data_IF_789542912277
#
_entry.id   IF_789542912277
#
_cell.length_a   1.000
_cell.length_b   1.000
_cell.length_c   1.000
_cell.angle_alpha   90.00
_cell.angle_beta   90.00
_cell.angle_gamma   90.00
#
_symmetry.space_group_name_H-M   'P 1'
#
loop_
_entity.id
_entity.type
_entity.pdbx_description
1 polymer ?
#
# COMPACT_ATOMS: atom_id res chain seq x y z
N UNK A 1 18.29 -11.92 -8.57
CA UNK A 1 17.23 -11.40 -8.75
C UNK A 1 16.16 -11.72 -9.81
N UNK A 2 14.97 -11.90 -10.51
CA UNK A 2 14.03 -12.91 -10.92
C UNK A 2 14.57 -12.71 -12.55
N UNK A 3 14.97 -13.54 -13.55
CA UNK A 3 15.29 -12.75 -14.69
C UNK A 3 14.02 -12.73 -15.61
N UNK A 4 14.41 -11.67 -16.53
CA UNK A 4 13.32 -11.11 -17.42
C UNK A 4 12.15 -10.31 -17.26
N UNK A 5 12.23 -10.12 -15.45
CA UNK A 5 10.92 -9.18 -14.88
C UNK A 5 10.94 -7.62 -16.02
N UNK A 6 11.45 -7.60 -16.38
CA UNK A 6 11.55 -6.14 -17.10
C UNK A 6 10.84 -6.42 -18.04
N UNK A 7 10.48 -7.33 -18.45
CA UNK A 7 9.29 -7.86 -19.65
C UNK A 7 7.86 -7.74 -19.28
N UNK A 8 7.49 -7.42 -17.77
CA UNK A 8 6.49 -7.48 -17.11
C UNK A 8 6.39 -5.91 -16.95
N UNK A 9 7.10 -5.59 -17.07
CA UNK A 9 6.77 -3.96 -16.78
C UNK A 9 6.20 -3.01 -18.36
N UNK A 10 5.84 -1.87 -18.15
CA UNK A 10 5.61 -1.06 -19.21
C UNK A 10 7.35 -0.30 -19.47
N UNK A 11 6.51 -0.39 -20.92
CA UNK A 11 8.20 -0.47 -21.48
C UNK A 11 9.19 0.64 -21.17
N UNK A 12 8.46 1.93 -21.06
CA UNK A 12 9.22 3.44 -20.58
C UNK A 12 9.85 2.89 -19.35
N UNK A 13 9.15 2.25 -18.49
CA UNK A 13 9.64 2.73 -16.91
C UNK A 13 10.77 1.96 -16.75
N UNK A 14 11.01 0.90 -17.23
CA UNK A 14 11.65 -0.66 -17.28
C UNK A 14 13.31 -0.22 -16.51
N UNK A 15 14.02 0.74 -17.19
CA UNK A 15 14.84 1.50 -16.84
C UNK A 15 14.72 2.28 -15.24
N UNK A 16 14.18 3.28 -15.59
CA UNK A 16 13.67 3.82 -14.43
C UNK A 16 13.72 3.01 -12.75
N UNK A 17 12.32 1.62 -12.94
CA UNK A 17 12.46 1.24 -11.94
C UNK A 17 13.60 0.37 -11.17
N UNK A 18 14.36 -0.20 -12.56
CA UNK A 18 15.42 -0.34 -12.00
C UNK A 18 16.64 0.12 -11.59
N UNK A 19 16.79 1.45 -11.48
CA UNK A 19 17.78 2.45 -11.07
C UNK A 19 17.21 2.89 -9.81
N UNK A 20 15.60 3.32 -9.48
CA UNK A 20 15.16 3.64 -8.60
C UNK A 20 14.96 2.52 -7.59
N UNK A 21 14.83 1.39 -7.85
CA UNK A 21 15.01 0.41 -6.47
C UNK A 21 16.09 0.06 -6.50
N UNK A 22 17.32 -0.13 -7.02
CA UNK A 22 18.63 -0.23 -6.97
C UNK A 22 19.07 1.26 -5.75
N UNK A 23 18.80 1.91 -6.08
CA UNK A 23 18.84 3.52 -5.63
C UNK A 23 18.43 3.79 -4.04
N UNK A 24 17.21 3.27 -3.70
CA UNK A 24 16.12 3.19 -2.67
C UNK A 24 16.66 1.38 -1.97
N UNK A 25 17.33 0.58 -2.23
CA UNK A 25 17.82 -0.52 -1.56
C UNK A 25 16.54 -1.11 -1.36
N UNK A 26 15.70 -1.43 -2.77
CA UNK A 26 14.25 -1.97 -2.74
C UNK A 26 14.28 -3.62 -3.31
N UNK A 27 14.26 -4.62 -2.81
CA UNK A 27 14.07 -5.87 -2.94
C UNK A 27 12.94 -6.22 -3.69
N UNK A 28 13.20 -7.04 -5.17
CA UNK A 28 12.41 -7.54 -6.12
C UNK A 28 11.59 -8.79 -5.55
N UNK A 29 10.67 -8.63 -4.99
CA UNK A 29 9.46 -10.00 -5.19
C UNK A 29 9.85 -11.05 -6.12
N UNK A 30 10.44 -12.25 -5.69
CA UNK A 30 10.21 -13.62 -5.66
C UNK A 30 9.96 -13.73 -7.10
N UNK A 31 8.51 -13.76 -7.56
CA UNK A 31 7.62 -13.89 -8.63
C UNK A 31 7.77 -12.45 -9.45
N UNK A 32 8.75 -11.55 -9.25
CA UNK A 32 8.77 -10.34 -9.95
C UNK A 32 8.63 -10.37 -11.56
N UNK A 33 9.19 -11.83 -12.12
CA UNK A 33 8.99 -12.33 -13.40
C UNK A 33 7.70 -12.97 -14.24
N UNK A 34 6.50 -13.20 -13.38
CA UNK A 34 5.30 -13.31 -13.27
C UNK A 34 4.46 -12.21 -13.73
N UNK A 35 3.54 -12.58 -14.38
CA UNK A 35 2.43 -11.55 -14.89
C UNK A 35 1.41 -11.77 -13.70
N UNK A 36 1.29 -12.31 -12.96
CA UNK A 36 0.53 -11.59 -11.80
C UNK A 36 1.29 -11.39 -10.56
N UNK A 37 2.44 -10.53 -10.52
CA UNK A 37 2.91 -10.38 -9.81
C UNK A 37 2.01 -9.08 -9.34
N UNK A 38 1.88 -8.58 -8.19
CA UNK A 38 1.29 -7.28 -7.45
C UNK A 38 2.47 -6.24 -6.92
N UNK A 39 3.70 -6.56 -6.94
CA UNK A 39 4.53 -5.69 -6.81
C UNK A 39 4.74 -5.03 -8.29
N UNK A 40 4.56 -5.91 -9.58
CA UNK A 40 5.01 -5.57 -10.76
C UNK A 40 3.71 -4.59 -11.53
N UNK A 41 2.27 -5.27 -10.97
CA UNK A 41 1.48 -4.32 -10.64
C UNK A 41 1.12 -2.44 -10.62
N UNK A 42 1.56 -2.99 -9.16
CA UNK A 42 1.93 -1.09 -8.29
C UNK A 42 2.35 -1.02 -9.13
N UNK A 43 3.82 -1.12 -9.96
CA UNK A 43 4.81 -0.35 -10.10
C UNK A 43 3.99 0.18 -11.76
N UNK A 44 3.60 -0.70 -12.63
CA UNK A 44 2.89 -0.46 -13.75
C UNK A 44 1.99 0.91 -13.32
N UNK A 45 1.19 1.01 -12.81
CA UNK A 45 0.00 1.71 -12.45
C UNK A 45 0.57 3.19 -11.24
N UNK A 46 1.52 2.93 -10.64
CA UNK A 46 1.96 4.05 -10.13
C UNK A 46 3.26 4.36 -10.54
N UNK A 47 4.21 3.92 -10.85
CA UNK A 47 5.43 4.99 -11.18
C UNK A 47 5.72 5.38 -12.18
N UNK A 48 4.76 5.52 -13.42
CA UNK A 48 4.66 7.03 -14.54
C UNK A 48 3.75 8.26 -13.66
N UNK A 49 3.20 7.89 -13.08
CA UNK A 49 2.58 8.68 -11.74
C UNK A 49 3.67 9.86 -11.07
N UNK A 50 5.03 9.18 -10.84
CA UNK A 50 5.63 9.36 -9.84
C UNK A 50 6.79 10.85 -10.60
N UNK A 51 6.56 11.38 -11.76
CA UNK A 51 6.97 12.68 -12.35
C UNK A 51 5.93 12.97 -12.79
N UNK A 52 4.59 12.65 -13.34
CA UNK A 52 3.63 13.48 -13.41
C UNK A 52 2.01 13.79 -12.49
N UNK A 53 2.67 15.08 -11.36
CA UNK A 53 2.16 15.26 -10.13
C UNK A 53 0.69 15.51 -10.54
N UNK A 54 0.24 16.33 -11.32
CA UNK A 54 -1.06 16.72 -11.80
C UNK A 54 -2.12 15.78 -12.33
N UNK A 55 -1.82 14.67 -12.97
CA UNK A 55 -2.42 12.90 -12.71
C UNK A 55 -2.41 12.32 -11.85
N UNK A 56 -1.60 12.46 -11.05
CA UNK A 56 -1.70 11.66 -9.62
C UNK A 56 -2.40 12.02 -8.56
N UNK A 57 -2.05 14.07 -8.89
CA UNK A 57 -3.33 14.75 -7.58
C UNK A 57 -4.54 13.99 -8.18
N UNK A 58 -5.36 13.50 -9.30
CA UNK A 58 -6.70 13.37 -9.97
C UNK A 58 -6.76 11.67 -9.35
N UNK A 59 -5.97 10.87 -9.30
CA UNK A 59 -6.04 9.60 -8.85
C UNK A 59 -6.15 9.75 -7.78
N UNK A 60 -5.26 10.24 -6.95
CA UNK A 60 -5.28 10.28 -4.97
C UNK A 60 -7.21 11.14 -4.82
N UNK A 61 -7.22 12.30 -5.26
CA UNK A 61 -8.30 13.03 -5.38
C UNK A 61 -9.48 11.78 -5.42
N UNK A 62 -9.70 11.31 -6.42
CA UNK A 62 -10.52 10.31 -6.31
C UNK A 62 -10.69 9.00 -5.78
N UNK A 63 -9.10 8.57 -5.67
CA UNK A 63 -9.06 7.29 -4.74
C UNK A 63 -9.60 7.26 -2.82
N UNK A 64 -9.22 9.28 -2.65
CA UNK A 64 -9.39 9.20 -1.26
C UNK A 64 -11.31 10.31 -1.19
N UNK A 65 -11.70 10.22 -2.09
CA UNK A 65 -12.83 11.09 -2.22
C UNK A 65 -12.68 12.61 -1.92
N UNK A 66 -11.84 12.95 -2.48
CA UNK A 66 -11.46 14.45 -2.03
C UNK A 66 -11.11 15.52 -3.41
N UNK A 67 -11.65 16.74 -3.06
CA UNK A 67 -10.76 16.90 -4.17
C UNK A 67 -9.80 16.90 -4.67
N UNK A 68 -8.89 17.32 -6.22
CA UNK A 68 -7.53 16.65 -6.34
C UNK A 68 -6.68 17.98 -5.17
N UNK A 69 -5.46 17.05 -4.56
CA UNK A 69 -4.98 17.83 -3.95
C UNK A 69 -3.35 18.01 -4.36
N UNK A 70 -2.57 19.09 -3.88
CA UNK A 70 -1.48 19.56 -4.27
C UNK A 70 -0.52 18.33 -3.84
N UNK A 71 0.19 17.85 -5.16
CA UNK A 71 1.09 16.73 -4.84
C UNK A 71 2.06 17.19 -3.82
N UNK A 72 3.28 16.42 -3.06
CA UNK A 72 4.39 16.80 -2.45
C UNK A 72 5.20 15.73 -2.81
N UNK A 73 6.39 16.32 -3.27
CA UNK A 73 7.72 15.02 -3.08
C UNK A 73 7.52 14.24 -2.33
N UNK A 74 7.99 13.02 -2.61
CA UNK A 74 8.41 11.89 -1.11
C UNK A 74 9.78 11.97 -1.06
N UNK A 75 10.42 11.38 -2.30
CA UNK A 75 11.95 11.00 -2.28
C UNK A 75 12.45 11.92 -3.72
N UNK A 76 13.80 12.36 -3.68
CA UNK A 76 14.43 12.45 -4.96
C UNK A 76 13.87 10.94 -6.13
N UNK A 77 14.25 11.44 -7.38
CA UNK A 77 13.86 10.42 -7.94
C UNK A 77 15.81 9.69 -8.89
N UNK A 78 15.77 8.99 -9.75
CA UNK A 78 17.15 8.48 -10.04
C UNK A 78 17.42 9.43 -10.71
N UNK A 79 17.14 10.53 -11.59
CA UNK A 79 17.94 11.71 -12.20
C UNK A 79 18.13 13.02 -10.80
N UNK A 80 17.70 13.03 -9.85
CA UNK A 80 17.72 14.02 -8.65
C UNK A 80 16.19 14.37 -8.73
N UNK A 81 15.34 14.80 -9.82
CA UNK A 81 14.18 14.96 -10.08
C UNK A 81 13.61 15.09 -8.47
N UNK A 82 12.28 16.07 -8.44
CA UNK A 82 11.45 15.55 -7.60
C UNK A 82 10.35 14.17 -7.94
N UNK A 83 10.12 13.71 -6.39
CA UNK A 83 9.96 12.03 -7.03
C UNK A 83 8.40 12.42 -6.33
N UNK A 84 7.47 12.03 -6.76
CA UNK A 84 6.24 12.06 -6.32
C UNK A 84 5.55 10.89 -5.75
N UNK A 85 6.04 9.56 -5.69
CA UNK A 85 5.33 8.27 -5.53
C UNK A 85 6.71 7.52 -5.05
N UNK A 86 6.77 7.02 -3.63
CA UNK A 86 8.02 6.49 -3.24
C UNK A 86 7.17 5.13 -3.08
N UNK A 87 7.88 3.49 -3.27
CA UNK A 87 7.24 2.01 -3.71
C UNK A 87 8.19 1.97 -2.72
N UNK A 88 7.46 0.66 -1.57
CA UNK A 88 7.96 -0.55 -0.35
C UNK A 88 8.19 0.53 1.09
N UNK A 89 7.52 1.42 1.15
CA UNK A 89 7.80 2.73 1.79
C UNK A 89 7.64 1.86 3.41
N UNK A 90 8.67 2.05 4.25
CA UNK A 90 9.03 1.19 5.77
C UNK A 90 8.75 2.37 6.80
N UNK A 91 8.31 3.52 6.50
CA UNK A 91 8.77 4.66 7.76
C UNK A 91 10.23 5.06 7.58
N UNK A 92 10.38 6.48 7.76
CA UNK A 92 11.77 7.05 8.10
C UNK A 92 12.31 5.99 8.96
N UNK A 93 11.86 5.66 9.93
CA UNK A 93 12.22 5.47 11.59
C UNK A 93 11.86 4.04 11.31
N UNK A 94 12.58 3.39 12.63
CA UNK A 94 11.73 2.00 13.11
C UNK A 94 10.54 2.08 14.27
N UNK A 95 9.58 2.75 13.99
CA UNK A 95 8.64 2.91 14.52
C UNK A 95 7.93 1.46 14.97
N UNK A 96 8.17 0.52 14.29
CA UNK A 96 7.18 -0.82 14.50
C UNK A 96 8.95 -1.97 15.44
N UNK A 97 9.52 -1.27 15.68
CA UNK A 97 10.58 -2.30 16.08
C UNK A 97 11.07 -3.22 15.36
N UNK A 98 10.72 -3.54 14.31
CA UNK A 98 11.31 -4.40 13.13
C UNK A 98 12.91 -4.75 12.48
N UNK A 99 13.61 -3.80 13.33
CA UNK A 99 15.05 -4.29 12.82
C UNK A 99 15.45 -5.24 13.22
N UNK A 100 14.95 -5.59 14.68
CA UNK A 100 16.06 -6.92 15.02
C UNK A 100 16.99 -6.40 15.58
N UNK A 101 17.73 -7.86 15.88
CA UNK A 101 19.01 -7.68 16.37
C UNK A 101 20.15 -6.67 15.52
N UNK A 102 19.58 -6.94 13.82
CA UNK A 102 20.56 -6.23 12.97
C UNK A 102 20.49 -5.12 12.84
N UNK A 103 19.50 -4.63 13.85
CA UNK A 103 19.43 -2.83 13.52
C UNK A 103 19.27 -2.15 11.80
N UNK A 104 19.19 -3.36 10.78
CA UNK A 104 19.01 -3.03 9.47
C UNK A 104 17.45 -3.56 9.36
N UNK A 105 16.71 -2.20 8.17
CA UNK A 105 15.65 -2.80 7.43
C UNK A 105 15.42 -2.36 6.07
N UNK A 106 15.01 -3.33 5.07
CA UNK A 106 14.80 -3.19 4.03
C UNK A 106 13.85 -2.95 3.34
N UNK A 107 13.31 -1.94 2.14
CA UNK A 107 12.21 -2.00 1.39
C UNK A 107 11.56 -3.22 0.76
N UNK A 108 10.86 -3.77 1.14
CA UNK A 108 10.02 -4.99 0.52
C UNK A 108 10.78 -6.47 1.25
N UNK A 109 11.31 -6.20 1.64
CA UNK A 109 11.47 -7.50 2.69
C UNK A 109 11.82 -7.61 4.28
N UNK A 110 11.16 -8.68 4.81
CA UNK A 110 11.59 -8.65 6.60
C UNK A 110 10.99 -7.67 7.21
N UNK A 111 10.37 -6.29 7.05
CA UNK A 111 9.65 -5.63 8.11
C UNK A 111 8.37 -5.24 7.10
N UNK A 112 7.55 -4.19 7.90
CA UNK A 112 6.95 -3.70 7.14
C UNK A 112 6.94 -3.23 6.53
N UNK A 113 6.22 -2.86 5.17
CA UNK A 113 6.25 -2.37 3.66
C UNK A 113 4.72 -2.13 3.09
N UNK A 114 4.72 -0.69 3.04
CA UNK A 114 3.41 -0.31 2.33
C UNK A 114 4.19 -0.58 0.79
N UNK A 115 3.09 -0.89 -0.42
CA UNK A 115 3.67 -0.89 -1.36
C UNK A 115 4.00 0.16 -2.37
N UNK A 116 3.02 1.42 -1.93
CA UNK A 116 3.44 2.70 -2.15
C UNK A 116 3.34 3.41 -1.24
N UNK A 117 3.51 4.60 -1.37
CA UNK A 117 3.50 6.02 -0.35
C UNK A 117 2.91 7.19 -1.45
N UNK A 118 2.41 8.56 -1.33
CA UNK A 118 2.24 9.53 -1.32
C UNK A 118 2.12 10.64 -0.37
N UNK A 119 2.58 11.56 -0.45
CA UNK A 119 1.88 12.92 0.14
C UNK A 119 1.32 13.75 -0.48
N UNK A 120 0.66 14.59 -0.07
CA UNK A 120 -0.11 15.63 -0.52
C UNK A 120 -0.14 17.13 0.28
N UNK A 121 -1.01 17.92 -0.18
CA UNK A 121 -1.27 18.58 0.76
C UNK A 121 -2.52 19.31 0.83
N UNK A 122 -3.94 19.45 1.45
CA UNK A 122 -4.79 19.52 1.54
C UNK A 122 -5.54 20.87 2.18
N UNK A 123 -6.83 21.38 2.66
CA UNK A 123 -6.93 22.43 3.04
C UNK A 123 -6.64 22.02 4.35
N UNK A 124 -6.82 20.36 5.13
CA UNK A 124 -6.68 19.96 6.34
C UNK A 124 -5.08 19.93 6.80
N UNK A 125 -3.91 20.36 5.92
CA UNK A 125 -2.42 20.21 6.05
C UNK A 125 -2.21 18.82 5.37
N UNK A 126 -0.81 18.41 5.59
CA UNK A 126 -0.08 17.79 5.10
C UNK A 126 -0.93 16.18 5.82
N UNK A 127 -1.33 15.72 4.29
CA UNK A 127 -1.65 14.27 4.61
C UNK A 127 -0.51 13.44 3.87
N UNK A 128 -0.53 11.99 4.29
CA UNK A 128 0.46 10.84 3.60
C UNK A 128 -0.44 9.40 3.57
N UNK A 129 -0.42 9.10 2.03
CA UNK A 129 -1.47 7.80 2.37
C UNK A 129 -0.12 6.29 2.09
N UNK A 130 -0.25 5.34 2.70
CA UNK A 130 0.43 4.19 2.69
C UNK A 130 -0.57 3.52 1.46
N UNK A 131 0.02 3.47 0.58
CA UNK A 131 -1.10 2.30 -0.02
C UNK A 131 -0.77 0.87 -0.27
N UNK A 132 -1.87 0.11 0.16
CA UNK A 132 -1.34 -1.33 0.23
C UNK A 132 -2.33 -1.63 -1.43
N UNK A 133 -1.21 -2.56 -2.25
CA UNK A 133 -1.60 -2.50 -3.49
C UNK A 133 -1.70 -4.63 -3.61
N UNK A 134 -3.13 -5.20 -4.07
CA UNK A 134 -3.18 -6.25 -4.28
C UNK A 134 -3.48 -6.84 -5.46
N UNK A 135 -3.52 -7.73 -6.10
CA UNK A 135 -3.86 -8.13 -7.90
C UNK A 135 -4.21 -9.53 -7.84
N UNK A 136 -4.13 -10.73 -7.08
CA UNK A 136 -4.71 -11.87 -7.33
C UNK A 136 -4.63 -12.61 -6.06
N UNK A 137 -4.18 -11.89 -5.11
CA UNK A 137 -4.15 -12.87 -4.01
C UNK A 137 -5.38 -13.25 -3.45
N UNK A 138 -5.19 -14.31 -2.36
CA UNK A 138 -6.50 -15.04 -2.21
C UNK A 138 -5.46 -15.91 -0.55
N UNK A 139 -6.52 -15.59 0.26
CA UNK A 139 -6.05 -16.18 1.99
C UNK A 139 -6.84 -17.15 2.16
N UNK A 140 -6.36 -17.67 3.22
CA UNK A 140 -7.41 -18.77 4.27
C UNK A 140 -6.44 -19.21 4.87
N UNK A 141 -5.28 -19.87 4.87
CA UNK A 141 -4.58 -20.49 5.96
C UNK A 141 -4.01 -19.26 7.34
N UNK A 142 -3.90 -19.38 8.24
CA UNK A 142 -3.15 -18.42 8.98
C UNK A 142 -1.41 -18.31 8.78
N UNK A 143 -0.98 -17.22 9.15
CA UNK A 143 0.42 -17.31 8.64
C UNK A 143 1.29 -18.08 10.14
N UNK A 144 2.44 -18.64 9.49
CA UNK A 144 3.34 -19.73 10.55
C UNK A 144 3.64 -19.03 11.10
N UNK A 145 3.20 -20.09 12.19
CA UNK A 145 3.10 -20.02 14.22
C UNK A 145 4.42 -19.60 14.28
N UNK A 146 5.54 -20.34 13.43
CA UNK A 146 7.11 -19.71 14.06
C UNK A 146 6.91 -18.30 14.32
N UNK A 147 7.69 -17.89 15.71
CA UNK A 147 7.92 -16.70 15.98
C UNK A 147 6.47 -15.75 16.21
N UNK A 148 5.45 -16.48 16.26
CA UNK A 148 4.26 -15.28 17.05
C UNK A 148 4.40 -14.94 18.27
N UNK A 149 5.14 -15.21 19.15
CA UNK A 149 5.57 -14.85 20.42
C UNK A 149 6.18 -13.55 20.09
N UNK A 150 6.94 -13.54 19.49
CA UNK A 150 7.93 -12.11 19.12
C UNK A 150 7.61 -11.19 18.33
N UNK A 151 6.31 -11.53 17.43
CA UNK A 151 5.17 -10.50 16.57
C UNK A 151 4.16 -10.32 17.95
N UNK A 152 3.92 -10.54 18.96
CA UNK A 152 2.68 -10.45 20.14
C UNK A 152 3.55 -9.48 20.71
N UNK A 153 5.07 -10.00 21.70
CA UNK A 153 5.68 -9.30 22.25
C UNK A 153 5.98 -7.86 21.67
N UNK A 154 6.19 -7.89 20.23
CA UNK A 154 6.56 -6.74 19.76
C UNK A 154 5.28 -5.88 19.33
N UNK A 155 4.09 -6.14 19.09
CA UNK A 155 2.90 -5.16 18.91
C UNK A 155 1.74 -5.18 19.49
N UNK A 156 1.91 -5.83 20.76
CA UNK A 156 1.03 -5.72 21.66
C UNK A 156 0.36 -4.06 22.31
N UNK A 157 1.87 -3.23 22.38
CA UNK A 157 1.79 -2.41 22.81
C UNK A 157 1.27 -1.11 22.18
N UNK A 158 1.54 -1.33 20.52
CA UNK A 158 1.48 -0.35 19.07
C UNK A 158 -0.29 -0.93 18.63
N UNK A 159 -0.65 -1.78 19.07
CA UNK A 159 -2.16 -2.06 18.25
C UNK A 159 -3.40 -1.35 18.49
N UNK A 160 -3.43 -1.67 20.26
CA UNK A 160 -5.05 -0.89 20.34
C UNK A 160 -4.71 0.07 20.77
N UNK A 161 -5.60 0.59 20.71
CA UNK A 161 -5.51 2.26 21.80
C UNK A 161 -5.43 2.35 23.47
N UNK A 162 -4.71 3.20 23.60
CA UNK A 162 -4.57 4.38 23.10
C UNK A 162 -3.26 4.73 22.42
N UNK A 163 -2.44 3.56 22.38
CA UNK A 163 -1.34 3.96 21.52
C UNK A 163 -0.88 2.84 19.69
N UNK A 164 -2.28 2.62 19.69
CA UNK A 164 -1.91 1.60 18.32
C UNK A 164 -4.34 2.25 17.72
N UNK A 165 -3.96 1.85 16.63
CA UNK A 165 -5.64 2.48 15.50
C UNK A 165 -6.29 1.48 15.74
N UNK A 166 -6.31 0.63 16.97
CA UNK A 166 -7.57 -0.58 16.86
C UNK A 166 -8.39 -0.46 18.40
N UNK A 167 -9.60 -0.37 18.09
CA UNK A 167 -10.42 -0.32 19.43
C UNK A 167 -10.06 -0.95 20.74
N UNK A 168 -10.06 -1.05 21.84
CA UNK A 168 -9.75 -1.91 22.94
C UNK A 168 -11.29 -2.64 23.21
N UNK A 169 -12.45 -2.30 22.65
CA UNK A 169 -13.84 -2.98 22.95
C UNK A 169 -14.32 -3.78 22.05
N UNK A 170 -12.82 -4.05 21.83
CA UNK A 170 -13.04 -5.04 20.25
C UNK A 170 -13.15 -6.50 20.59
N UNK A 171 -12.71 -6.79 22.35
CA UNK A 171 -12.21 -7.71 23.03
C UNK A 171 -11.01 -8.96 22.05
N UNK A 172 -10.48 -8.53 21.46
CA UNK A 172 -9.63 -9.48 20.34
C UNK A 172 -7.85 -9.16 20.80
N UNK A 173 -7.28 -10.30 20.75
CA UNK A 173 -6.12 -10.18 21.31
C UNK A 173 -4.94 -10.00 19.24
N UNK A 174 -3.84 -9.50 19.82
CA UNK A 174 -2.90 -9.66 19.08
C UNK A 174 -3.39 -10.42 17.68
N UNK A 175 -3.48 -11.94 18.31
CA UNK A 175 -2.80 -13.11 17.72
C UNK A 175 -4.43 -13.61 17.03
N UNK A 176 -5.24 -12.85 17.12
CA UNK A 176 -6.47 -13.20 16.46
C UNK A 176 -6.10 -12.43 14.65
N UNK A 177 -5.65 -11.47 15.01
CA UNK A 177 -5.02 -10.73 13.66
C UNK A 177 -3.88 -11.94 12.71
N UNK A 178 -3.64 -12.88 13.15
CA UNK A 178 -2.62 -13.72 12.60
C UNK A 178 -2.84 -15.00 11.21
N UNK A 179 -4.17 -13.55 10.58
CA UNK A 179 -4.54 -14.99 9.33
C UNK A 179 -4.57 -13.33 8.65
N UNK A 180 -3.89 -13.73 6.82
CA UNK A 180 -4.21 -12.81 6.13
C UNK A 180 -5.53 -12.63 5.02
N UNK A 181 -5.88 -11.37 5.24
CA UNK A 181 -5.14 -9.60 4.57
C UNK A 181 -5.08 -9.27 6.68
N UNK A 182 -5.89 -9.73 7.73
CA UNK A 182 -5.79 -8.86 8.88
C UNK A 182 -4.36 -8.78 9.32
N UNK A 183 -3.50 -9.58 8.94
CA UNK A 183 -2.29 -9.21 9.89
C UNK A 183 -1.54 -8.29 8.85
N UNK A 184 -1.29 -8.52 7.80
CA UNK A 184 -0.76 -6.95 7.15
C UNK A 184 -1.46 -5.66 7.08
N UNK A 185 -2.74 -5.74 6.88
CA UNK A 185 -3.82 -4.59 7.61
C UNK A 185 -3.10 -3.98 8.92
N UNK A 186 -3.18 -4.90 10.03
CA UNK A 186 -2.73 -4.71 11.48
C UNK A 186 -1.52 -3.91 11.32
N UNK A 187 -0.58 -4.52 10.48
CA UNK A 187 0.89 -4.11 10.62
C UNK A 187 0.94 -2.08 9.81
N UNK A 188 0.25 -2.24 8.72
CA UNK A 188 0.48 -0.88 8.10
C UNK A 188 -0.56 0.19 8.71
N UNK A 189 -1.27 -0.54 9.30
CA UNK A 189 -2.09 0.55 10.19
C UNK A 189 -1.79 0.92 11.73
N UNK A 190 -0.52 0.04 11.98
CA UNK A 190 -0.17 0.73 13.39
C UNK A 190 1.38 1.98 12.40
N UNK A 191 1.59 1.23 11.30
CA UNK A 191 2.79 2.27 10.44
C UNK A 191 2.41 3.47 10.57
N UNK A 192 1.32 3.63 9.95
CA UNK A 192 0.71 4.57 9.46
C UNK A 192 0.08 5.27 10.98
N UNK A 193 0.05 4.67 12.20
CA UNK A 193 -0.92 5.70 12.94
C UNK A 193 0.85 5.89 13.67
N UNK A 194 1.57 5.63 14.02
CA UNK A 194 2.87 5.37 14.28
C UNK A 194 3.74 6.90 13.28
N UNK A 195 3.64 6.84 11.80
CA UNK A 195 4.38 7.87 11.43
C UNK A 195 3.91 9.35 11.40
N UNK A 196 2.26 9.36 11.67
CA UNK A 196 1.26 9.98 12.28
C UNK A 196 1.92 10.53 13.79
N UNK A 197 2.22 10.07 14.10
CA UNK A 197 2.08 10.03 16.20
C UNK A 197 3.43 11.01 15.98
N UNK A 198 4.44 10.44 14.87
CA UNK A 198 6.08 11.01 14.62
C UNK A 198 6.07 12.38 14.24
N UNK A 199 4.70 12.93 13.61
CA UNK A 199 4.89 13.84 12.79
C UNK A 199 5.84 13.64 11.49
N UNK A 200 5.91 12.39 10.93
CA UNK A 200 7.00 12.20 9.87
C UNK A 200 6.62 13.09 8.72
N UNK A 201 7.59 13.68 8.42
CA UNK A 201 7.19 14.76 7.18
C UNK A 201 6.96 16.29 7.39
N UNK A 202 6.28 16.07 8.72
CA UNK A 202 5.13 17.06 8.75
C UNK A 202 3.86 16.59 8.76
N UNK A 203 3.48 15.26 8.25
CA UNK A 203 2.54 14.99 7.75
C UNK A 203 1.29 14.90 9.58
N UNK A 204 -0.48 15.41 8.96
CA UNK A 204 -0.99 15.42 10.10
C UNK A 204 -1.69 14.92 9.83
N UNK A 205 -2.08 13.56 8.82
CA UNK A 205 -2.56 12.77 8.86
C UNK A 205 -2.20 11.63 8.08
N UNK A 206 -1.82 10.08 8.77
CA UNK A 206 -1.86 9.05 7.54
C UNK A 206 -2.74 8.26 7.35
N UNK A 207 -3.13 8.24 6.32
CA UNK A 207 -4.23 6.98 6.32
C UNK A 207 -3.42 5.69 5.41
N UNK A 208 -4.24 4.70 5.08
CA UNK A 208 -4.41 3.24 4.72
C UNK A 208 -4.98 3.13 3.32
N UNK A 209 -4.47 3.21 2.10
CA UNK A 209 -5.23 2.99 0.68
C UNK A 209 -5.58 1.90 0.46
N UNK A 210 -6.08 0.88 1.01
CA UNK A 210 -6.27 -0.42 0.10
C UNK A 210 -6.64 -0.32 -1.27
N UNK A 211 -6.06 -1.19 -2.23
CA UNK A 211 -6.14 -0.92 -3.91
C UNK A 211 -6.30 -2.18 -4.37
N UNK A 212 -7.42 -3.07 -4.82
CA UNK A 212 -7.16 -4.31 -5.15
C UNK A 212 -7.92 -4.40 -6.83
N UNK A 213 -8.26 -5.35 -7.82
CA UNK A 213 -9.31 -5.64 -9.06
C UNK A 213 -10.70 -5.76 -7.71
N UNK A 214 -11.31 -5.34 -8.17
CA UNK A 214 -12.81 -5.63 -8.14
C UNK A 214 -13.52 -6.96 -7.59
N UNK A 215 -12.59 -7.25 -9.31
CA UNK A 215 -12.81 -9.14 -9.38
C UNK A 215 -12.30 -10.16 -8.83
N UNK A 216 -11.23 -9.18 -7.56
CA UNK A 216 -10.56 -10.61 -6.89
C UNK A 216 -11.65 -10.78 -4.98
N UNK A 217 -12.33 -11.42 -5.44
CA UNK A 217 -13.54 -11.30 -4.66
C UNK A 217 -12.91 -12.39 -3.31
N UNK A 218 -12.24 -13.46 -3.47
CA UNK A 218 -11.06 -14.44 -2.73
C UNK A 218 -10.57 -13.44 -1.57
N UNK A 219 -10.19 -12.50 -2.01
CA UNK A 219 -9.53 -11.31 -0.92
C UNK A 219 -10.38 -10.86 -0.32
N UNK A 220 -11.41 -10.77 -0.22
CA UNK A 220 -12.88 -10.03 0.50
C UNK A 220 -13.30 -11.12 1.51
N UNK A 221 -12.95 -12.48 1.99
CA UNK A 221 -12.85 -13.60 2.80
C UNK A 221 -12.42 -13.15 4.02
N UNK A 222 -13.09 -13.03 4.80
CA UNK A 222 -12.83 -12.93 6.38
C UNK A 222 -12.20 -14.42 6.51
N UNK A 223 -11.05 -14.39 6.90
CA UNK A 223 -9.87 -15.35 7.12
C UNK A 223 -9.83 -15.75 8.47
N UNK A 224 -10.29 -14.93 9.51
CA UNK A 224 -9.88 -14.66 10.64
C UNK A 224 -10.76 -15.34 11.41
N UNK A 225 -10.73 -16.52 12.47
CA UNK A 225 -12.41 -16.96 12.84
C UNK A 225 -12.65 -16.14 13.84
N UNK A 226 -12.06 -15.50 14.82
CA UNK A 226 -12.56 -14.42 15.80
C UNK A 226 -13.07 -13.09 15.26
N UNK A 227 -13.12 -13.08 13.88
CA UNK A 227 -13.83 -11.79 12.94
C UNK A 227 -14.83 -12.08 12.00
N UNK A 228 -14.94 -13.30 11.93
CA UNK A 228 -16.42 -14.31 11.39
C UNK A 228 -17.75 -13.38 11.35
N UNK A 229 -17.85 -13.14 12.51
CA UNK A 229 -18.86 -13.22 12.97
C UNK A 229 -19.20 -11.28 13.07
N UNK A 230 -18.45 -10.60 12.36
CA UNK A 230 -18.19 -9.18 11.95
C UNK A 230 -18.83 -8.85 11.08
N UNK A 231 -19.25 -9.87 10.19
CA UNK A 231 -19.49 -9.90 8.93
C UNK A 231 -18.70 -10.28 7.88
N UNK A 232 -18.98 -9.98 6.49
CA UNK A 232 -18.44 -10.83 5.09
C UNK A 232 -17.22 -10.21 4.38
N UNK A 233 -17.02 -9.07 4.67
CA UNK A 233 -16.31 -8.30 3.77
C UNK A 233 -14.75 -7.92 4.69
N UNK A 234 -13.90 -8.50 4.55
CA UNK A 234 -12.81 -8.13 5.58
C UNK A 234 -12.09 -7.15 5.79
N UNK A 235 -12.52 -5.83 4.28
CA UNK A 235 -12.23 -4.63 4.25
C UNK A 235 -12.85 -3.81 5.15
N UNK A 236 -14.22 -3.92 5.48
CA UNK A 236 -15.31 -3.28 6.02
C UNK A 236 -15.39 -3.96 7.51
N UNK A 237 -14.82 -5.36 7.96
CA UNK A 237 -14.38 -5.68 9.04
C UNK A 237 -13.86 -4.74 9.72
N UNK A 238 -12.42 -4.97 9.27
CA UNK A 238 -11.33 -4.39 9.68
C UNK A 238 -11.80 -3.07 9.46
N UNK A 239 -11.73 -1.88 8.85
CA UNK A 239 -12.48 -0.91 9.33
C UNK A 239 -12.97 -0.79 10.44
N UNK A 240 -14.31 -1.34 10.72
CA UNK A 240 -15.06 -1.44 11.66
C UNK A 240 -14.28 -1.58 12.74
N UNK A 241 -12.96 -2.28 13.43
CA UNK A 241 -12.09 -2.45 13.99
C UNK A 241 -11.30 -1.02 14.37
N UNK A 242 -11.35 0.19 13.91
CA UNK A 242 -10.55 1.28 14.07
C UNK A 242 -11.05 2.17 14.68
N UNK A 243 -10.24 3.03 15.77
CA UNK A 243 -10.55 4.06 16.90
C UNK A 243 -11.12 5.54 15.13
N UNK A 244 -10.29 4.83 14.07
CA UNK A 244 -10.97 6.20 13.38
C UNK A 244 -10.88 5.36 11.71
N UNK A 245 -11.94 4.77 11.39
CA UNK A 245 -13.00 4.10 10.45
C UNK A 245 -12.14 4.67 9.36
N UNK A 246 -12.27 6.08 9.27
CA UNK A 246 -11.42 7.01 7.92
C UNK A 246 -10.12 6.95 7.58
N UNK A 247 -9.40 6.56 8.19
CA UNK A 247 -8.00 6.43 8.15
C UNK A 247 -7.66 4.80 7.41
N UNK A 248 -8.41 4.18 7.07
CA UNK A 248 -8.51 3.05 6.30
C UNK A 248 -9.71 3.36 5.22
N UNK A 249 -9.27 3.20 3.76
CA UNK A 249 -9.94 3.54 2.67
C UNK A 249 -9.68 2.21 1.89
N UNK A 250 -10.47 1.35 1.44
CA UNK A 250 -10.64 -0.01 0.36
C UNK A 250 -11.25 0.99 -1.09
N UNK A 251 -10.46 0.69 -1.94
CA UNK A 251 -10.92 0.91 -3.21
C UNK A 251 -10.41 0.04 -4.75
N UNK A 252 -11.20 -0.20 -5.31
CA UNK A 252 -11.29 -1.05 -6.62
C UNK A 252 -10.27 -0.04 -7.37
N UNK A 253 -9.11 -0.94 -8.25
CA UNK A 253 -8.09 -0.09 -9.02
C UNK A 253 -9.33 0.36 -9.81
N UNK A 254 -10.40 -0.06 -10.56
CA UNK A 254 -11.24 0.56 -11.57
C UNK A 254 -11.68 1.96 -11.11
N UNK A 255 -12.05 1.68 -9.83
CA UNK A 255 -12.59 2.72 -9.41
C UNK A 255 -11.42 4.05 -9.11
N UNK A 256 -10.23 3.57 -8.85
CA UNK A 256 -9.19 4.99 -9.28
C UNK A 256 -8.69 4.62 -9.93
N UNK A 257 -8.80 4.17 -10.80
CA UNK A 257 -8.05 4.71 -12.29
C UNK A 257 -8.64 4.52 -13.84
N UNK A 258 -9.96 4.30 -13.47
CA UNK A 258 -10.61 4.32 -14.99
C UNK A 258 -11.29 5.45 -15.46
N UNK A 259 -11.10 6.22 -14.74
CA UNK A 259 -11.45 7.87 -15.31
C UNK A 259 -10.07 8.19 -15.72
N UNK A 260 -9.08 7.86 -15.03
CA UNK A 260 -7.32 8.73 -15.51
C UNK A 260 -7.03 8.18 -16.63
N UNK A 261 -7.73 6.29 -16.95
CA UNK A 261 -6.82 5.73 -18.04
C UNK A 261 -7.62 6.46 -19.03
N UNK A 262 -9.03 6.22 -18.98
CA UNK A 262 -10.27 7.52 -20.30
C UNK A 262 -9.84 8.41 -20.97
N UNK A 263 -9.59 9.28 -19.84
CA UNK A 263 -8.90 10.65 -19.99
C UNK A 263 -7.54 10.84 -20.77
N UNK A 264 -6.88 9.62 -20.58
CA UNK A 264 -5.21 9.90 -21.13
C UNK A 264 -5.14 10.69 -22.84
N UNK A 265 -4.37 11.15 -22.10
CA UNK A 265 -3.67 12.50 -23.14
C UNK A 265 -2.28 12.82 -23.15
N UNK A 266 -2.34 12.65 -24.34
CA UNK A 266 -0.42 13.57 -24.24
C UNK A 266 0.47 11.99 -23.94
N UNK A 267 0.89 12.95 -23.22
CA UNK A 267 2.60 11.72 -22.40
C UNK A 267 1.46 10.32 -21.79
N UNK A 268 0.49 10.79 -21.36
CA UNK A 268 -0.51 9.55 -20.49
C UNK A 268 -0.72 8.38 -21.47
N UNK A 269 -0.77 8.79 -23.07
CA UNK A 269 -1.66 7.63 -23.96
C UNK A 269 -0.93 6.29 -23.69
N UNK A 270 0.55 6.24 -23.91
CA UNK A 270 1.21 4.84 -24.48
C UNK A 270 0.97 4.45 -22.34
N UNK A 271 1.14 5.21 -21.24
CA UNK A 271 0.86 4.30 -20.41
C UNK A 271 -0.62 3.85 -20.57
N UNK A 272 -1.75 4.43 -20.29
CA UNK A 272 -3.29 4.55 -20.40
C UNK A 272 -3.46 2.91 -21.25
N UNK A 273 -3.02 3.42 -22.85
CA UNK A 273 -2.91 1.91 -23.66
C UNK A 273 -2.30 0.72 -22.90
N UNK A 274 -0.92 0.82 -22.73
CA UNK A 274 -0.42 -0.39 -22.05
C UNK A 274 -1.12 -0.90 -20.93
N UNK A 275 -2.02 -0.32 -19.82
CA UNK A 275 -2.87 -0.85 -19.22
C UNK A 275 -4.20 -1.42 -19.17
N UNK A 276 -4.60 -0.92 -19.92
CA UNK A 276 -5.72 -1.15 -20.89
C UNK A 276 -5.27 -2.55 -21.60
N UNK A 277 -4.52 -2.85 -22.30
CA UNK A 277 -3.78 -4.06 -22.94
C UNK A 277 -3.70 -4.76 -21.68
N UNK A 278 -2.90 -4.71 -20.58
CA UNK A 278 -1.83 -5.93 -20.05
C UNK A 278 -3.42 -6.09 -18.85
N UNK A 279 -4.10 -4.91 -18.57
CA UNK A 279 -5.36 -4.91 -17.20
C UNK A 279 -5.97 -4.97 -17.72
N UNK A 280 -6.83 -5.75 -18.67
CA UNK A 280 -7.82 -5.58 -19.36
C UNK A 280 -9.43 -5.16 -18.48
N UNK A 281 -9.09 -5.94 -17.59
CA UNK A 281 -10.64 -5.72 -16.57
C UNK A 281 -10.81 -4.32 -15.94
N UNK A 282 -9.54 -3.57 -15.76
CA UNK A 282 -9.49 -2.00 -15.55
C UNK A 282 -10.50 -1.26 -16.16
N UNK A 283 -10.85 -1.35 -17.19
CA UNK A 283 -11.84 -0.61 -18.22
C UNK A 283 -12.91 -1.10 -18.60
N UNK A 284 -13.26 -2.74 -18.25
CA UNK A 284 -14.83 -3.39 -18.41
C UNK A 284 -16.09 -2.24 -17.39
N UNK A 285 -16.71 -2.19 -17.75
CA UNK A 285 -18.21 -1.47 -16.93
C UNK A 285 -18.65 -2.89 -16.52
#
# INVERSE_FOLDING_TARGET
MPQHKALNLFAPIREQATAYFRACGISWHQHANHALSSQVSCINFLMPLATQPALLSRVIGKALGIAPPAMLPVESGPDGSPWFVGFEWIGCEDYLTEAGRSGTRTRGANATSADAIVRFETAGGIETALIEWKYTESYGAPIPTRGNDVRVARYKDLAFAPNGPVRTDTGLTISDFFWEPFYQLLRQQMLAFRMQAASEHHTTRVRVLHVAPSANLALHNVTAPALQHRGSDAFDVFRGLLVRPDDFVSRSTEAVFGEALSDAVGDSLAWAAYLRERYQWVCRD
#
